data_IF_796508332892
#
_entry.id   IF_796508332892
#
_cell.length_a   1.000
_cell.length_b   1.000
_cell.length_c   1.000
_cell.angle_alpha   90.00
_cell.angle_beta   90.00
_cell.angle_gamma   90.00
#
_symmetry.space_group_name_H-M   'P 1'
#
loop_
_entity.id
_entity.type
_entity.pdbx_description
1 polymer ?
#
# COMPACT_ATOMS: atom_id res chain seq x y z
N UNK A 1 -41.95 -8.09 14.85
CA UNK A 1 -40.90 -7.08 13.94
C UNK A 1 -39.58 -7.76 12.80
N UNK A 2 -39.19 -7.44 11.69
CA UNK A 2 -38.37 -8.36 10.52
C UNK A 2 -37.55 -7.43 10.82
N UNK A 3 -36.47 -8.28 11.26
CA UNK A 3 -34.66 -7.15 10.86
C UNK A 3 -34.42 -7.61 9.35
N UNK A 4 -33.99 -6.42 8.82
CA UNK A 4 -33.93 -6.93 7.56
C UNK A 4 -32.22 -7.08 7.45
N UNK A 5 -31.91 -7.89 7.12
CA UNK A 5 -30.29 -8.00 6.68
C UNK A 5 -29.98 -6.79 5.35
N UNK A 6 -29.04 -6.39 6.12
CA UNK A 6 -28.01 -5.15 5.46
C UNK A 6 -26.73 -5.75 5.43
N UNK A 7 -26.73 -6.62 3.68
CA UNK A 7 -25.94 -6.76 2.66
C UNK A 7 -24.82 -5.49 2.56
N UNK A 8 -24.06 -5.73 2.66
CA UNK A 8 -22.51 -4.83 3.05
C UNK A 8 -22.22 -5.25 1.39
N UNK A 9 -22.96 -4.34 0.54
CA UNK A 9 -22.21 -4.46 -1.03
C UNK A 9 -21.46 -2.98 -1.03
N UNK A 10 -20.59 -2.64 0.28
CA UNK A 10 -19.74 -1.71 0.03
C UNK A 10 -18.49 -2.17 -1.03
N UNK A 11 -19.07 -2.32 -2.13
CA UNK A 11 -17.39 -2.36 -3.48
C UNK A 11 -17.70 -1.74 -4.79
N UNK A 12 -16.87 -1.09 -5.79
CA UNK A 12 -17.05 -0.74 -6.66
C UNK A 12 -17.69 -0.12 -7.86
N UNK A 13 -18.33 1.21 -7.72
CA UNK A 13 -19.12 1.91 -8.49
C UNK A 13 -18.52 3.57 -8.47
N UNK A 14 -17.38 3.80 -7.33
CA UNK A 14 -17.78 5.35 -7.27
C UNK A 14 -16.43 5.88 -8.09
N UNK A 15 -15.57 4.93 -9.02
CA UNK A 15 -14.75 5.59 -9.78
C UNK A 15 -15.17 5.58 -11.20
N UNK A 16 -16.03 5.43 -11.58
CA UNK A 16 -16.69 5.48 -13.01
C UNK A 16 -17.91 6.47 -12.95
N UNK A 17 -17.84 7.94 -13.97
CA UNK A 17 -18.46 8.11 -14.11
C UNK A 17 -18.84 9.60 -13.28
N UNK A 18 -17.81 10.91 -13.25
CA UNK A 18 -18.06 11.82 -12.95
C UNK A 18 -17.46 12.28 -14.57
N UNK A 19 -19.08 12.78 -15.34
CA UNK A 19 -19.17 13.71 -16.57
C UNK A 19 -18.34 14.86 -16.04
N UNK A 20 -18.14 15.20 -17.09
CA UNK A 20 -17.63 16.89 -17.78
C UNK A 20 -18.31 17.97 -17.24
N UNK A 21 -17.89 18.54 -15.84
CA UNK A 21 -18.32 19.96 -15.91
C UNK A 21 -16.75 20.64 -15.64
N UNK A 22 -16.65 22.37 -16.41
CA UNK A 22 -15.86 22.93 -15.69
C UNK A 22 -15.67 23.30 -14.88
N UNK A 23 -14.66 23.73 -13.91
CA UNK A 23 -13.55 23.83 -13.30
C UNK A 23 -14.01 23.40 -11.89
N UNK A 24 -12.13 23.27 -11.44
CA UNK A 24 -11.62 22.94 -9.94
C UNK A 24 -12.65 21.65 -9.80
N UNK A 25 -11.89 20.38 -10.13
CA UNK A 25 -11.64 19.61 -9.42
C UNK A 25 -10.20 19.47 -8.99
N UNK A 26 -9.95 19.20 -7.45
CA UNK A 26 -8.44 19.34 -6.62
C UNK A 26 -7.61 18.27 -7.25
N UNK A 27 -6.75 19.14 -8.47
CA UNK A 27 -6.19 17.74 -8.82
C UNK A 27 -5.53 16.85 -7.54
N UNK A 28 -6.13 15.77 -7.89
CA UNK A 28 -5.49 14.56 -6.98
C UNK A 28 -4.11 14.61 -7.02
N UNK A 29 -3.34 15.48 -6.16
CA UNK A 29 -1.05 14.88 -6.15
C UNK A 29 -1.16 13.47 -5.76
N UNK A 30 -0.72 12.90 -7.05
CA UNK A 30 0.26 11.54 -6.85
C UNK A 30 1.43 11.84 -6.14
N UNK A 31 2.29 13.00 -5.60
CA UNK A 31 2.73 13.02 -4.84
C UNK A 31 2.82 14.02 -3.95
N UNK A 32 3.29 13.78 -2.39
CA UNK A 32 2.98 14.98 -1.68
C UNK A 32 4.36 15.54 -0.90
N UNK A 33 5.04 16.09 -0.87
CA UNK A 33 6.43 17.05 -0.01
C UNK A 33 5.52 17.09 1.04
N UNK A 34 5.76 16.87 2.59
CA UNK A 34 5.35 17.45 3.68
C UNK A 34 6.29 18.56 4.09
N UNK A 35 6.32 19.53 4.33
CA UNK A 35 6.81 20.66 4.67
C UNK A 35 7.55 20.77 3.69
N UNK A 36 7.53 20.88 2.55
CA UNK A 36 8.24 21.22 1.73
C UNK A 36 8.91 22.59 1.59
N UNK A 37 8.50 23.81 2.31
CA UNK A 37 9.25 24.82 2.98
C UNK A 37 10.81 24.98 3.76
N UNK A 38 10.60 23.90 4.82
CA UNK A 38 11.55 23.48 5.44
C UNK A 38 12.63 22.32 5.02
N UNK A 39 12.86 22.31 3.77
CA UNK A 39 13.46 21.35 2.96
C UNK A 39 14.70 22.59 2.44
N UNK A 40 15.83 21.72 2.54
CA UNK A 40 16.79 22.12 1.90
C UNK A 40 16.48 22.50 0.42
N UNK A 41 17.38 23.06 -0.71
CA UNK A 41 16.45 23.45 -1.56
C UNK A 41 17.29 23.17 -2.56
N UNK A 42 18.53 22.49 -2.64
CA UNK A 42 19.31 21.36 -3.32
C UNK A 42 18.42 19.91 -3.09
N UNK A 43 18.33 19.62 -2.01
CA UNK A 43 17.98 18.72 -1.64
C UNK A 43 16.61 18.50 -2.67
N UNK A 44 15.50 19.41 -2.57
CA UNK A 44 14.50 19.57 -2.87
C UNK A 44 14.21 19.21 -4.10
N UNK A 45 15.35 20.20 -4.99
CA UNK A 45 15.50 20.44 -6.63
C UNK A 45 15.55 18.73 -6.78
N UNK A 46 16.57 18.34 -6.32
CA UNK A 46 17.23 16.74 -6.81
C UNK A 46 16.04 15.86 -7.12
N UNK A 47 15.13 16.51 -6.01
CA UNK A 47 13.91 15.11 -5.57
C UNK A 47 13.12 15.35 -6.65
N UNK A 48 12.38 17.05 -6.69
CA UNK A 48 11.38 16.67 -7.72
C UNK A 48 11.60 16.44 -9.22
N UNK A 49 12.79 16.76 -9.49
CA UNK A 49 13.78 16.64 -11.41
C UNK A 49 13.93 15.36 -11.31
N UNK A 50 14.11 14.27 -10.27
CA UNK A 50 14.77 12.87 -10.33
C UNK A 50 13.73 12.09 -11.32
N UNK A 51 14.48 11.44 -12.44
CA UNK A 51 13.56 10.76 -12.93
C UNK A 51 13.12 9.43 -12.81
N UNK A 52 13.61 8.67 -11.99
CA UNK A 52 13.57 7.66 -10.76
C UNK A 52 12.21 7.95 -9.78
N UNK A 53 12.09 9.00 -9.41
CA UNK A 53 11.11 9.20 -8.28
C UNK A 53 10.14 9.54 -9.35
N UNK A 54 10.16 10.19 -10.28
CA UNK A 54 8.70 10.47 -11.14
C UNK A 54 8.27 9.27 -11.84
N UNK A 55 9.17 8.09 -12.28
CA UNK A 55 9.10 6.52 -12.31
C UNK A 55 8.05 5.88 -11.37
N UNK A 56 8.70 6.40 -9.94
CA UNK A 56 7.92 5.60 -8.69
C UNK A 56 6.44 6.22 -8.56
N UNK A 57 6.28 7.57 -9.14
CA UNK A 57 5.04 8.33 -8.59
C UNK A 57 3.99 7.69 -9.29
N UNK A 58 4.53 7.52 -10.75
CA UNK A 58 3.96 6.88 -11.68
C UNK A 58 3.42 5.24 -12.05
N UNK A 59 4.26 4.78 -11.07
CA UNK A 59 4.17 3.37 -10.86
C UNK A 59 2.93 3.62 -9.93
N UNK A 60 2.74 4.44 -8.91
CA UNK A 60 2.05 4.40 -7.82
C UNK A 60 0.72 4.74 -7.95
N UNK A 61 0.55 5.85 -8.99
CA UNK A 61 -0.69 6.09 -9.67
C UNK A 61 -1.75 5.18 -10.15
N UNK A 62 -0.89 4.21 -11.30
CA UNK A 62 -1.76 3.36 -11.88
C UNK A 62 -1.78 2.60 -10.89
N UNK A 63 -1.80 1.95 -9.10
CA UNK A 63 -2.47 1.43 -8.12
C UNK A 63 -3.23 2.57 -7.34
N UNK A 64 -3.84 3.56 -7.94
CA UNK A 64 -4.05 4.39 -6.73
C UNK A 64 -4.01 4.86 -5.74
N UNK A 65 -2.47 5.07 -5.49
CA UNK A 65 -1.66 5.10 -4.39
C UNK A 65 -0.97 6.50 -4.52
N UNK A 66 -0.48 6.97 -3.12
CA UNK A 66 -0.05 8.97 -3.35
C UNK A 66 1.38 7.94 -2.75
N UNK A 67 2.89 8.48 -3.17
CA UNK A 67 3.88 9.04 -2.83
C UNK A 67 3.93 9.72 -1.64
N UNK A 68 4.19 10.09 -0.53
CA UNK A 68 4.13 11.15 0.34
C UNK A 68 6.05 11.14 0.78
N UNK A 69 6.51 11.86 0.81
CA UNK A 69 8.06 12.21 0.77
C UNK A 69 7.89 13.22 1.98
N UNK A 70 8.51 12.82 3.21
CA UNK A 70 9.29 13.40 4.31
C UNK A 70 10.74 13.46 4.37
N UNK A 71 11.62 14.84 4.67
CA UNK A 71 12.65 14.83 4.93
C UNK A 71 12.97 14.67 6.37
N UNK A 72 13.40 13.76 7.38
CA UNK A 72 13.73 13.69 8.39
C UNK A 72 14.64 14.23 8.95
N UNK A 73 15.17 14.92 9.88
CA UNK A 73 16.87 15.51 10.69
C UNK A 73 16.87 14.32 12.01
N UNK A 74 17.92 14.34 11.99
CA UNK A 74 18.49 12.90 12.94
C UNK A 74 19.10 14.03 13.92
N UNK A 75 19.61 15.07 13.60
CA UNK A 75 20.66 15.76 14.97
C UNK A 75 19.94 17.25 14.72
N UNK A 76 19.73 17.38 16.01
CA UNK A 76 18.76 18.85 16.33
C UNK A 76 20.14 19.74 17.14
N UNK A 77 21.29 19.47 17.34
CA UNK A 77 21.93 20.15 18.16
C UNK A 77 23.54 20.43 17.23
N UNK A 78 23.74 20.06 16.18
CA UNK A 78 24.90 20.10 15.49
C UNK A 78 24.75 20.98 14.42
N UNK A 79 26.00 21.78 14.06
CA UNK A 79 26.14 22.44 13.13
C UNK A 79 25.38 22.17 11.52
N UNK A 80 24.85 22.92 10.67
CA UNK A 80 23.98 22.20 9.99
C UNK A 80 24.93 22.00 8.60
N UNK A 81 26.17 21.92 8.95
CA UNK A 81 27.14 21.04 7.70
C UNK A 81 27.32 19.74 8.36
N UNK A 82 27.11 19.49 9.35
CA UNK A 82 26.93 18.67 10.50
C UNK A 82 25.60 17.37 10.24
N UNK A 83 24.75 17.96 10.19
CA UNK A 83 23.18 17.62 10.16
C UNK A 83 23.38 16.26 9.15
N UNK A 84 22.47 15.14 9.35
CA UNK A 84 21.94 14.18 8.66
C UNK A 84 20.80 14.12 8.78
N UNK A 85 20.40 13.98 7.04
CA UNK A 85 18.88 14.02 6.91
C UNK A 85 18.91 12.51 6.36
N UNK A 86 17.29 11.86 6.92
CA UNK A 86 16.96 10.95 5.51
C UNK A 86 15.86 11.05 4.97
N UNK A 87 15.00 10.46 3.68
CA UNK A 87 14.21 10.43 3.28
C UNK A 87 13.06 9.54 3.02
N UNK A 88 12.36 9.52 3.72
CA UNK A 88 11.22 8.67 4.05
C UNK A 88 9.84 9.01 3.12
N UNK A 89 9.36 7.77 2.30
CA UNK A 89 8.12 8.04 1.98
C UNK A 89 7.24 7.02 2.45
N UNK A 90 5.86 7.25 2.23
CA UNK A 90 4.40 6.87 2.96
C UNK A 90 4.26 6.21 1.49
N UNK A 91 3.71 5.13 1.40
CA UNK A 91 2.97 4.72 0.15
C UNK A 91 1.72 3.74 0.31
N UNK A 92 0.90 3.14 -0.65
CA UNK A 92 0.11 2.17 -0.43
C UNK A 92 -0.56 1.76 0.47
N UNK A 93 -2.14 2.89 0.28
CA UNK A 93 -2.71 2.71 1.09
C UNK A 93 -4.18 1.76 0.98
N UNK A 94 -3.97 0.88 0.55
CA UNK A 94 -4.83 -0.15 0.20
C UNK A 94 -5.16 -1.25 0.82
N UNK A 95 -4.18 -1.65 1.46
CA UNK A 95 -4.12 -2.69 2.72
C UNK A 95 -3.96 -2.13 3.98
N UNK A 96 -3.55 -1.24 4.06
CA UNK A 96 -3.09 -0.52 5.26
C UNK A 96 -3.33 1.00 5.34
N UNK A 97 -4.30 1.71 6.10
CA UNK A 97 -4.74 3.22 5.95
C UNK A 97 -4.03 4.16 6.47
N UNK A 98 -3.04 3.66 7.18
CA UNK A 98 -1.62 4.43 7.18
C UNK A 98 -0.74 4.77 6.46
N UNK A 99 -0.96 4.07 5.32
CA UNK A 99 0.23 3.54 4.46
C UNK A 99 1.79 2.90 4.80
N UNK A 100 1.85 2.49 4.21
CA UNK A 100 3.38 1.87 4.31
C UNK A 100 4.62 2.72 4.29
N UNK A 101 5.25 3.18 5.96
CA UNK A 101 6.69 3.83 5.23
C UNK A 101 7.68 2.59 5.20
N UNK A 102 8.77 3.87 4.12
CA UNK A 102 9.71 2.97 3.92
C UNK A 102 10.94 4.54 3.54
N UNK A 103 12.12 3.56 4.45
CA UNK A 103 13.43 4.70 4.11
C UNK A 103 13.48 4.95 2.30
N UNK A 104 13.74 5.87 1.64
CA UNK A 104 14.23 5.93 0.44
C UNK A 104 15.11 6.53 0.07
N UNK A 105 16.07 7.03 1.34
CA UNK A 105 17.13 7.44 1.47
C UNK A 105 17.69 7.57 2.68
N UNK A 106 18.65 6.62 2.83
CA UNK A 106 19.36 6.30 4.05
C UNK A 106 19.95 7.56 5.13
N UNK A 107 20.01 8.17 6.37
CA UNK A 107 20.73 8.86 6.60
C UNK A 107 22.17 9.27 6.55
N UNK A 108 21.97 10.72 6.00
CA UNK A 108 23.16 11.11 5.28
C UNK A 108 23.83 12.66 5.93
N UNK A 109 24.71 12.92 5.18
CA UNK A 109 24.90 14.37 5.34
C UNK A 109 24.42 14.74 3.57
N UNK A 110 24.23 16.13 3.71
CA UNK A 110 23.76 16.80 2.21
C UNK A 110 24.48 16.07 0.85
N UNK A 111 25.98 16.02 0.89
CA UNK A 111 26.58 15.70 -0.17
C UNK A 111 26.21 14.18 -0.39
N UNK A 112 26.58 13.85 0.83
CA UNK A 112 26.10 11.98 0.72
C UNK A 112 24.25 11.63 -0.28
N UNK A 113 23.68 12.44 0.61
CA UNK A 113 22.71 12.36 0.05
C UNK A 113 22.31 12.46 -1.08
N UNK A 114 22.71 13.53 -1.97
CA UNK A 114 22.53 14.03 -3.32
C UNK A 114 23.00 12.73 -4.13
N UNK A 115 24.08 12.47 -3.51
CA UNK A 115 24.59 11.40 -4.16
C UNK A 115 23.96 10.00 -4.26
N UNK A 116 23.28 9.75 -3.24
CA UNK A 116 22.06 9.09 -2.99
C UNK A 116 21.01 8.91 -4.01
N UNK A 117 20.48 10.47 -4.05
CA UNK A 117 19.44 11.03 -5.01
C UNK A 117 19.63 10.26 -6.46
N UNK A 118 20.64 10.76 -6.91
CA UNK A 118 21.64 10.73 -8.38
C UNK A 118 21.62 9.04 -8.55
N UNK A 119 21.83 8.12 -8.07
CA UNK A 119 22.28 6.40 -7.67
C UNK A 119 20.73 6.13 -7.97
N UNK A 120 19.56 6.83 -6.75
CA UNK A 120 18.35 5.99 -6.48
C UNK A 120 17.87 5.65 -7.93
N UNK A 121 16.94 4.07 -7.91
CA UNK A 121 16.59 3.59 -8.91
C UNK A 121 15.10 2.71 -8.27
N UNK A 122 13.89 3.12 -8.82
CA UNK A 122 12.50 3.17 -8.92
C UNK A 122 12.24 1.37 -8.74
N UNK A 123 13.05 0.93 -9.45
CA UNK A 123 12.75 -0.76 -9.01
C UNK A 123 12.80 -1.40 -7.98
N UNK A 124 14.17 -1.06 -7.42
CA UNK A 124 14.26 -1.41 -5.83
C UNK A 124 13.44 -1.25 -5.06
N UNK A 125 12.08 -0.18 -4.93
CA UNK A 125 11.04 -0.17 -4.21
C UNK A 125 9.52 -0.46 -4.66
N UNK A 126 9.86 -0.62 -6.15
CA UNK A 126 9.17 -1.29 -7.27
C UNK A 126 8.78 -2.65 -6.39
N UNK A 127 9.96 -3.49 -6.95
CA UNK A 127 10.23 -4.68 -6.46
C UNK A 127 9.76 -4.96 -4.75
N UNK A 128 9.66 -4.02 -4.02
CA UNK A 128 9.32 -4.37 -2.41
C UNK A 128 8.03 -4.17 -2.66
N UNK A 129 7.33 -3.46 -2.79
CA UNK A 129 6.24 -2.88 -3.34
C UNK A 129 5.32 -4.84 -3.69
N UNK A 130 5.72 -5.16 -4.68
CA UNK A 130 4.82 -6.68 -5.55
C UNK A 130 5.67 -7.29 -4.89
N UNK A 131 6.27 -7.40 -3.76
CA UNK A 131 6.51 -9.25 -3.05
C UNK A 131 5.68 -8.75 -1.68
N UNK A 132 5.74 -7.99 -1.23
CA UNK A 132 4.47 -7.72 -0.19
C UNK A 132 2.91 -7.86 -0.76
N UNK A 133 2.91 -7.43 -1.92
CA UNK A 133 1.45 -7.65 -2.02
C UNK A 133 1.31 -9.06 -2.24
N UNK A 134 2.09 -9.36 -2.87
CA UNK A 134 1.73 -11.32 -3.02
C UNK A 134 1.66 -11.84 -1.73
N UNK A 135 2.65 -11.21 -0.37
CA UNK A 135 2.75 -12.23 0.27
C UNK A 135 1.54 -12.21 1.50
N UNK A 136 0.78 -10.59 1.17
CA UNK A 136 -1.16 -10.84 1.40
C UNK A 136 -1.57 -11.08 0.27
N UNK A 137 -1.81 -11.44 -0.49
CA UNK A 137 -2.62 -12.17 -1.54
C UNK A 137 -2.21 -13.32 -1.05
N UNK A 138 -1.24 -14.14 -0.52
CA UNK A 138 -1.29 -15.80 -0.46
C UNK A 138 -2.25 -15.68 1.09
N UNK A 139 -1.42 -14.93 2.01
CA UNK A 139 -2.14 -14.98 3.43
C UNK A 139 -4.08 -15.01 2.67
N UNK A 140 -4.48 -14.03 2.36
CA UNK A 140 -5.47 -14.06 2.04
C UNK A 140 -6.25 -15.06 1.20
N UNK A 141 -5.82 -16.04 0.89
CA UNK A 141 -5.72 -17.05 0.01
C UNK A 141 -5.91 -18.12 1.19
N UNK A 142 -4.81 -17.62 1.63
CA UNK A 142 -4.76 -18.74 3.06
C UNK A 142 -6.22 -18.96 4.09
N UNK A 143 -6.41 -17.83 4.44
CA UNK A 143 -7.77 -17.37 5.08
C UNK A 143 -8.81 -18.20 4.64
N UNK A 144 -9.04 -17.87 3.29
CA UNK A 144 -10.33 -18.36 2.28
C UNK A 144 -10.29 -19.57 2.47
N UNK A 145 -9.22 -20.51 2.17
CA UNK A 145 -9.28 -21.74 2.03
C UNK A 145 -9.55 -22.37 3.83
N UNK A 146 -9.19 -21.75 4.62
CA UNK A 146 -9.74 -22.38 6.32
C UNK A 146 -10.73 -21.76 6.62
N UNK A 147 -11.04 -21.09 6.25
CA UNK A 147 -12.89 -20.47 6.36
C UNK A 147 -13.86 -21.51 5.08
N UNK A 148 -13.66 -21.84 3.70
CA UNK A 148 -14.16 -22.63 3.27
C UNK A 148 -14.17 -23.83 3.41
N UNK A 149 -13.32 -24.50 4.39
CA UNK A 149 -13.13 -26.04 5.00
C UNK A 149 -14.12 -25.68 6.53
N UNK A 150 -14.38 -24.68 6.98
CA UNK A 150 -14.77 -24.41 8.53
C UNK A 150 -16.37 -24.09 7.74
N UNK A 151 -16.73 -23.83 6.71
CA UNK A 151 -18.26 -23.47 5.76
C UNK A 151 -18.55 -24.86 5.57
N UNK A 152 -18.03 -25.93 5.76
CA UNK A 152 -18.41 -27.44 5.47
C UNK A 152 -20.03 -27.40 7.27
N UNK A 153 -20.47 -26.80 6.57
CA UNK A 153 -21.63 -27.52 7.91
C UNK A 153 -21.37 -28.55 8.86
N UNK A 154 -21.52 -28.81 10.29
CA UNK A 154 -20.69 -30.12 10.34
C UNK A 154 -21.70 -30.90 10.87
N UNK A 155 -22.90 -30.49 9.81
CA UNK A 155 -24.34 -31.04 9.46
C UNK A 155 -24.35 -32.26 8.01
N UNK A 156 -23.55 -31.73 7.35
CA UNK A 156 -23.10 -31.86 5.90
C UNK A 156 -22.29 -33.61 6.17
N UNK A 157 -21.36 -33.42 7.21
CA UNK A 157 -20.35 -34.00 6.99
C UNK A 157 -21.15 -36.19 7.69
N UNK A 158 -21.73 -35.33 9.28
CA UNK A 158 -22.71 -36.02 9.99
C UNK A 158 -23.65 -37.56 9.25
N UNK A 159 -24.27 -36.30 8.03
CA UNK A 159 -25.52 -36.76 7.49
C UNK A 159 -25.28 -37.85 5.98
N UNK A 160 -23.87 -37.52 5.75
CA UNK A 160 -23.02 -38.29 4.78
C UNK A 160 -22.56 -39.61 5.91
N UNK A 161 -22.08 -39.51 6.88
CA UNK A 161 -21.52 -40.46 7.41
C UNK A 161 -22.82 -41.60 8.31
N UNK A 162 -24.29 -40.85 8.25
CA UNK A 162 -25.23 -41.68 8.56
C UNK A 162 -25.53 -42.30 7.67
N UNK A 163 -26.05 -42.01 6.55
CA UNK A 163 -26.41 -42.68 5.03
C UNK A 163 -25.35 -43.38 5.00
N UNK A 164 -24.01 -43.28 4.77
CA UNK A 164 -22.98 -44.52 4.50
C UNK A 164 -23.20 -45.52 5.34
N UNK A 165 -23.54 -45.44 6.90
CA UNK A 165 -23.69 -46.42 7.97
C UNK A 165 -24.87 -47.24 7.88
N UNK A 166 -25.99 -46.41 7.33
CA UNK A 166 -27.67 -47.37 6.96
C UNK A 166 -27.19 -47.72 5.61
N UNK A 167 -26.85 -47.63 4.27
CA UNK A 167 -27.03 -48.00 3.31
C UNK A 167 -25.83 -49.70 3.44
N UNK A 168 -24.86 -49.48 4.50
CA UNK A 168 -24.31 -50.53 4.86
C UNK A 168 -24.72 -51.69 5.78
N UNK A 169 -25.84 -51.27 6.62
CA UNK A 169 -26.37 -52.06 7.49
C UNK A 169 -28.12 -52.50 6.65
N UNK A 170 -28.78 -51.56 5.47
CA UNK A 170 -29.88 -52.35 5.37
C UNK A 170 -29.41 -52.88 3.80
N UNK A 171 -28.55 -53.24 3.17
CA UNK A 171 -27.82 -54.44 2.08
C UNK A 171 -28.06 -56.01 2.95
N UNK A 172 -28.93 -56.56 3.11
CA UNK A 172 -28.73 -57.38 3.49
C UNK A 172 -29.99 -58.14 2.91
#
# INVERSE_FOLDING_TARGET
MKIQNINSTYNRTQYQTVKKSNNSQPSFQHRKIYEEKFWDKDILHAIKHNKEIQKLEAYLEKKFAVLELTLHSHDYNVPKEHKKFSIKCIYDRKHNISGEETELIPASNKKTMLEFIEKFKAKNIIEHIEARERLHNMKKNSYNHTTASQTMSKDKKNKNFFIKLINKLTNI
#
